data_IF_605971896499
#
_entry.id   IF_605971896499
#
_cell.length_a   1.000
_cell.length_b   1.000
_cell.length_c   1.000
_cell.angle_alpha   90.00
_cell.angle_beta   90.00
_cell.angle_gamma   90.00
#
_symmetry.space_group_name_H-M   'P 1'
#
loop_
_entity.id
_entity.type
_entity.pdbx_description
1 polymer ?
#
# COMPACT_ATOMS: atom_id res chain seq x y z
N UNK A 1 2.22 25.74 0.52
CA UNK A 1 2.32 24.54 -0.34
C UNK A 1 3.15 24.06 1.11
N UNK A 2 2.20 22.90 2.08
CA UNK A 2 3.20 22.12 3.11
C UNK A 2 1.64 21.54 3.57
N UNK A 3 0.83 20.39 3.11
CA UNK A 3 -0.05 19.49 4.00
C UNK A 3 0.05 18.25 3.84
N UNK A 4 0.90 17.73 2.90
CA UNK A 4 1.58 16.84 2.43
C UNK A 4 1.91 15.25 3.19
N UNK A 5 2.76 15.70 4.77
CA UNK A 5 3.31 15.12 5.19
C UNK A 5 2.50 13.69 5.80
N UNK A 6 1.80 13.79 6.60
CA UNK A 6 0.54 13.32 7.41
C UNK A 6 -0.56 12.79 6.57
N UNK A 7 -0.96 13.22 5.61
CA UNK A 7 -1.86 12.79 4.53
C UNK A 7 -1.62 11.87 3.88
N UNK A 8 -0.45 11.83 3.40
CA UNK A 8 0.49 10.92 2.33
C UNK A 8 0.79 9.28 3.12
N UNK A 9 1.28 9.89 4.42
CA UNK A 9 1.65 8.66 5.43
C UNK A 9 -0.30 7.90 5.91
N UNK A 10 -1.08 8.65 5.58
CA UNK A 10 -1.91 7.87 5.64
C UNK A 10 -2.43 7.38 4.60
N UNK A 11 -2.53 7.64 3.35
CA UNK A 11 -2.65 7.17 2.09
C UNK A 11 -1.61 5.83 1.91
N UNK A 12 -0.63 6.14 2.30
CA UNK A 12 0.57 4.94 2.34
C UNK A 12 0.35 3.56 2.63
N UNK A 13 -0.42 3.93 4.13
CA UNK A 13 -1.20 2.94 5.45
C UNK A 13 -2.27 2.51 4.19
N UNK A 14 -2.95 2.79 4.74
CA UNK A 14 -3.98 2.47 3.37
C UNK A 14 -4.15 1.75 2.28
N UNK A 15 -3.07 2.31 1.84
CA UNK A 15 -2.42 1.48 -0.06
C UNK A 15 -2.45 -0.28 0.46
N UNK A 16 -1.27 0.21 1.14
CA UNK A 16 -0.46 -1.47 1.63
C UNK A 16 -1.87 -1.79 2.62
N UNK A 17 -2.54 -1.58 3.88
CA UNK A 17 -4.09 -2.39 4.03
C UNK A 17 -4.42 -2.86 2.78
N UNK A 18 -4.93 -2.36 1.57
CA UNK A 18 -5.62 -2.52 0.95
C UNK A 18 -5.07 -3.89 0.04
N UNK A 19 -3.48 -4.02 0.12
CA UNK A 19 -2.71 -4.92 -0.74
C UNK A 19 -2.58 -5.94 0.18
N UNK A 20 -2.64 -5.69 1.04
CA UNK A 20 -2.45 -7.19 2.44
C UNK A 20 -3.76 -7.91 2.30
N UNK A 21 -5.11 -7.29 1.95
CA UNK A 21 -6.51 -8.05 2.51
C UNK A 21 -6.59 -9.05 0.99
N UNK A 22 -6.37 -8.80 -0.06
CA UNK A 22 -6.44 -9.62 -1.55
C UNK A 22 -5.14 -9.67 -2.11
N UNK A 23 -4.46 -10.40 -2.87
CA UNK A 23 -3.44 -10.50 -3.65
C UNK A 23 -4.45 -9.74 -4.91
N UNK A 24 -3.53 -8.69 -5.52
CA UNK A 24 -4.29 -8.30 -6.71
C UNK A 24 -3.29 -7.67 -7.63
N UNK A 25 -3.89 -7.97 -8.78
CA UNK A 25 -2.93 -7.50 -10.38
C UNK A 25 -2.63 -5.79 -10.48
N UNK A 26 -1.06 -5.94 -10.40
CA UNK A 26 -0.55 -4.16 -11.07
C UNK A 26 -1.91 -3.76 -12.34
N UNK A 27 -2.62 -4.35 -13.19
CA UNK A 27 -3.56 -4.05 -13.90
C UNK A 27 -4.69 -3.25 -12.97
N UNK A 28 -5.32 -4.04 -12.01
CA UNK A 28 -6.50 -3.87 -10.82
C UNK A 28 -5.73 -2.99 -9.76
N UNK A 29 -4.70 -2.38 -9.29
CA UNK A 29 -4.15 -1.50 -8.56
C UNK A 29 -4.13 -0.37 -9.29
N UNK A 30 -3.48 -0.38 -10.44
CA UNK A 30 -3.83 0.75 -11.05
C UNK A 30 -4.83 1.25 -11.25
N UNK A 31 -5.89 0.71 -11.95
CA UNK A 31 -7.30 1.71 -12.17
C UNK A 31 -8.04 1.90 -10.61
N UNK A 32 -7.72 1.14 -9.56
CA UNK A 32 -8.02 1.41 -8.36
C UNK A 32 -7.43 2.67 -8.02
N UNK A 33 -6.01 2.72 -8.51
CA UNK A 33 -5.37 4.18 -7.63
C UNK A 33 -4.82 5.19 -8.51
N UNK A 34 -4.75 5.14 -9.80
CA UNK A 34 -4.99 5.96 -10.81
C UNK A 34 -5.91 7.35 -11.30
N UNK A 35 -6.93 6.66 -10.79
CA UNK A 35 -8.34 7.84 -10.85
C UNK A 35 -8.46 8.56 -9.66
N UNK A 36 -7.78 8.71 -8.47
CA UNK A 36 -7.85 9.61 -7.16
C UNK A 36 -6.83 10.10 -7.59
N UNK A 37 -6.28 11.63 -7.87
CA UNK A 37 -5.27 12.73 -8.05
C UNK A 37 -4.81 12.88 -7.10
N UNK A 38 -5.38 12.34 -5.77
CA UNK A 38 -3.82 12.38 -4.77
C UNK A 38 -3.30 11.25 -4.20
N UNK A 39 -3.55 10.26 -4.47
CA UNK A 39 -3.39 8.44 -4.39
C UNK A 39 -2.37 7.67 -5.04
N UNK A 40 -2.11 8.38 -6.03
CA UNK A 40 -0.98 7.88 -7.54
C UNK A 40 0.54 7.81 -6.44
N UNK A 41 0.49 9.42 -5.23
CA UNK A 41 1.44 9.76 -4.43
C UNK A 41 1.54 7.66 -3.58
N UNK A 42 0.47 7.49 -2.82
CA UNK A 42 0.64 6.27 -2.48
C UNK A 42 1.48 4.84 -2.92
N UNK A 43 1.14 4.92 -4.02
CA UNK A 43 1.93 3.65 -4.90
C UNK A 43 3.20 4.00 -5.27
N UNK A 44 3.35 5.54 -5.45
CA UNK A 44 5.34 5.84 -5.66
C UNK A 44 5.91 5.71 -4.44
N UNK A 45 5.05 6.38 -3.51
CA UNK A 45 5.86 6.27 -1.85
C UNK A 45 6.27 4.39 -2.07
N UNK A 46 4.95 3.85 -1.69
CA UNK A 46 5.23 2.08 -1.83
C UNK A 46 6.06 1.32 -2.58
N UNK A 47 6.62 1.81 -3.71
CA UNK A 47 7.77 1.19 -5.01
C UNK A 47 8.77 2.10 -4.17
N UNK A 48 8.89 3.04 -4.28
CA UNK A 48 10.31 3.67 -3.96
C UNK A 48 10.68 3.67 -2.76
N UNK A 49 10.08 3.62 -1.79
CA UNK A 49 10.65 2.69 -0.29
C UNK A 49 10.79 1.33 -0.12
N UNK A 50 10.29 0.40 -1.49
CA UNK A 50 10.44 -0.64 -1.54
C UNK A 50 9.33 -1.47 -0.29
N UNK A 51 8.48 -1.39 -0.49
CA UNK A 51 7.33 -1.67 0.76
C UNK A 51 6.49 -2.72 -0.08
N UNK A 52 6.44 -2.48 -1.73
CA UNK A 52 5.71 -3.50 -2.43
C UNK A 52 6.49 -3.90 -3.95
N UNK A 53 6.51 -5.21 -3.57
CA UNK A 53 7.42 -5.93 -4.81
C UNK A 53 5.93 -6.72 -5.93
N UNK A 54 6.44 -6.41 -7.49
CA UNK A 54 5.59 -6.58 -8.16
C UNK A 54 6.38 -7.51 -9.07
N UNK A 55 6.23 -9.09 -8.92
CA UNK A 55 7.07 -9.88 -9.58
C UNK A 55 6.79 -9.99 -11.04
N UNK A 56 7.85 -9.85 -11.80
CA UNK A 56 7.34 -9.87 -13.15
C UNK A 56 7.67 -11.50 -13.75
N UNK A 57 6.45 -12.31 -14.15
CA UNK A 57 6.66 -13.59 -15.08
C UNK A 57 6.10 -13.31 -16.18
N UNK A 58 6.75 -14.14 -17.06
CA UNK A 58 6.61 -13.88 -18.54
C UNK A 58 4.65 -14.72 -18.88
N UNK A 59 4.66 -15.47 -17.78
CA UNK A 59 3.53 -16.57 -18.11
C UNK A 59 1.99 -15.60 -17.71
N UNK A 60 2.48 -14.70 -16.48
CA UNK A 60 1.39 -14.25 -15.37
C UNK A 60 1.20 -12.93 -15.30
N UNK A 61 0.17 -12.52 -15.00
CA UNK A 61 -0.26 -10.93 -14.85
C UNK A 61 0.74 -10.70 -13.62
N UNK A 62 1.47 -9.53 -13.75
CA UNK A 62 1.91 -9.32 -12.24
C UNK A 62 1.30 -8.85 -11.05
N UNK A 63 1.40 -9.28 -9.89
CA UNK A 63 0.80 -9.33 -8.93
C UNK A 63 1.26 -8.67 -7.87
N UNK A 64 0.86 -7.52 -6.93
CA UNK A 64 1.49 -6.41 -6.50
C UNK A 64 1.30 -7.29 -4.84
N UNK A 65 2.45 -7.55 -4.48
CA UNK A 65 2.61 -8.16 -3.39
C UNK A 65 3.72 -7.18 -2.28
N UNK A 66 2.97 -7.37 -1.13
CA UNK A 66 3.70 -6.53 -0.01
C UNK A 66 5.15 -7.27 0.50
N UNK A 67 6.24 -6.07 0.20
CA UNK A 67 7.95 -7.04 0.99
C UNK A 67 7.34 -6.95 2.35
N UNK A 68 8.63 -7.54 2.71
CA UNK A 68 8.83 -8.24 3.92
C UNK A 68 8.84 -6.49 5.13
N UNK A 69 9.44 -5.13 4.46
CA UNK A 69 9.11 -4.21 4.73
C UNK A 69 7.62 -2.88 4.90
N UNK A 70 6.88 -3.50 3.80
CA UNK A 70 5.91 -2.99 4.19
C UNK A 70 4.68 -3.80 5.30
N UNK A 71 5.02 -5.10 4.65
CA UNK A 71 4.48 -5.63 5.94
C UNK A 71 5.09 -5.02 7.26
N UNK A 72 5.71 -4.77 8.02
CA UNK A 72 6.41 -4.65 9.14
C UNK A 72 5.71 -2.81 9.15
N UNK A 73 5.46 -2.17 8.29
CA UNK A 73 5.34 -1.00 8.62
C UNK A 73 3.59 -1.06 8.90
N UNK A 74 2.75 -2.15 7.99
CA UNK A 74 1.40 -1.79 7.98
C UNK A 74 1.15 -2.37 9.45
N UNK A 75 1.92 -3.59 9.93
CA UNK A 75 1.83 -4.03 11.55
C UNK A 75 2.02 -2.41 12.56
N UNK A 76 3.15 -2.17 12.72
CA UNK A 76 3.33 -0.65 13.06
C UNK A 76 1.99 -0.03 13.54
N UNK A 77 1.17 0.14 11.86
CA UNK A 77 0.20 1.06 12.33
C UNK A 77 -0.53 0.69 12.50
N UNK A 78 -1.11 -0.78 12.27
CA UNK A 78 -2.45 -1.82 12.79
C UNK A 78 -2.40 -1.54 14.21
N UNK A 79 -0.83 -2.02 15.17
CA UNK A 79 -0.74 -2.09 16.61
C UNK A 79 -0.99 -1.00 17.09
N UNK A 80 -0.60 0.45 16.43
CA UNK A 80 -0.92 2.17 16.91
C UNK A 80 -2.47 2.04 16.95
N UNK A 81 -3.25 1.39 15.86
CA UNK A 81 -4.89 1.46 15.83
C UNK A 81 -5.48 0.32 16.60
N UNK A 82 -5.29 -0.55 16.92
CA UNK A 82 -5.62 -1.91 17.79
C UNK A 82 -4.91 -1.43 19.27
N UNK A 83 -5.96 -0.37 19.54
CA UNK A 83 -6.17 -0.74 21.05
C UNK A 83 -7.57 -1.91 21.17
N UNK A 84 -7.02 -2.93 21.57
CA UNK A 84 -8.07 -4.01 22.03
C UNK A 84 -9.04 -3.48 22.74
N UNK A 85 -10.29 -2.58 22.39
CA UNK A 85 -11.31 -3.03 22.79
C UNK A 85 -12.73 -3.81 22.47
N UNK A 86 -11.81 -4.81 23.56
CA UNK A 86 -12.63 -5.62 24.57
C UNK A 86 -14.16 -5.41 24.78
N UNK A 87 -15.13 -6.71 24.63
CA UNK A 87 -15.00 -8.08 25.20
C UNK A 87 -15.67 -8.86 24.33
#
# INVERSE_FOLDING_TARGET
>A
MLQAGTSQLGNLLQFLAWIAERPRTYAQTMDAWRSSCPRLSAWEDATANGLVDVPRRADVEPVVVLTRKGQMLLASSDGARRTPARP
#
